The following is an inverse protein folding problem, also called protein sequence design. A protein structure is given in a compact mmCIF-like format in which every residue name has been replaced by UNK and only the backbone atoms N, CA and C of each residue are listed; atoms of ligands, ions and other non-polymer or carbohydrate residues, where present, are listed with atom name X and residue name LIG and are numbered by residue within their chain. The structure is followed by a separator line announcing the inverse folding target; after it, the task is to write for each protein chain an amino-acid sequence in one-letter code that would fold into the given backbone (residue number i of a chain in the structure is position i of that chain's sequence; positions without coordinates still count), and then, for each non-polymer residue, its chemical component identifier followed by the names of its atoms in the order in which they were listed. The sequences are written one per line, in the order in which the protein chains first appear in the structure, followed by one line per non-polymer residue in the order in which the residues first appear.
data_IF_398807783534
#
_entry.id   IF_398807783534
#
_cell.length_a   1.000
_cell.length_b   1.000
_cell.length_c   1.000
_cell.angle_alpha   90.00
_cell.angle_beta   90.00
_cell.angle_gamma   90.00
#
_symmetry.space_group_name_H-M   'P 1'
#
loop_
_entity.id
_entity.type
_entity.pdbx_description
1 polymer ?
#
# COMPACT_ATOMS: atom_id res chain seq x y z
N UNK A 1 -10.66 11.66 22.76
CA UNK A 1 -10.80 12.35 24.02
C UNK A 1 -9.09 12.10 24.04
N UNK A 2 -8.61 13.71 23.89
CA UNK A 2 -7.15 14.03 24.59
C UNK A 2 -6.84 13.51 25.59
N UNK A 3 -8.01 13.48 26.07
CA UNK A 3 -7.74 12.69 27.96
C UNK A 3 -8.48 11.87 28.52
N UNK A 4 -8.27 10.78 27.34
CA UNK A 4 -7.80 9.22 28.00
C UNK A 4 -6.54 9.28 28.86
N UNK A 5 -6.42 7.94 29.60
CA UNK A 5 -5.59 7.69 30.90
C UNK A 5 -4.60 7.19 30.02
N UNK A 6 -3.22 7.46 30.26
CA UNK A 6 -2.21 7.43 29.77
C UNK A 6 -1.79 5.82 29.19
N UNK A 7 -1.81 4.93 30.44
CA UNK A 7 -2.31 3.77 29.70
C UNK A 7 -3.06 3.05 28.57
N UNK A 8 -4.17 3.71 28.48
CA UNK A 8 -5.15 3.64 27.44
C UNK A 8 -4.57 4.28 26.57
N UNK A 9 -4.29 5.33 25.80
CA UNK A 9 -3.28 5.96 24.56
C UNK A 9 -2.14 4.99 24.87
N UNK A 10 -1.26 4.50 25.57
CA UNK A 10 -0.11 3.82 25.47
C UNK A 10 -1.07 2.19 24.94
N UNK A 11 -1.89 1.62 25.27
CA UNK A 11 -2.54 0.69 24.56
C UNK A 11 -3.19 0.57 23.93
N UNK A 12 -3.30 1.64 22.90
CA UNK A 12 -4.44 2.03 21.82
C UNK A 12 -3.31 2.13 20.35
N UNK A 13 -3.53 1.31 19.72
CA UNK A 13 -2.90 0.87 18.33
C UNK A 13 -3.51 2.46 17.53
N UNK A 14 -4.44 3.22 17.89
CA UNK A 14 -4.61 4.23 17.05
C UNK A 14 -5.55 5.17 18.81
N UNK A 15 -5.36 6.64 17.90
CA UNK A 15 -6.01 7.27 19.47
C UNK A 15 -6.07 8.97 18.48
N UNK A 16 -6.91 9.39 18.68
CA UNK A 16 -8.33 10.47 18.55
C UNK A 16 -7.15 11.20 19.20
N UNK A 17 -6.36 12.20 18.90
CA UNK A 17 -5.70 13.56 19.69
C UNK A 17 -6.88 14.01 19.68
N UNK A 18 -7.65 14.79 18.72
CA UNK A 18 -9.17 15.64 18.99
C UNK A 18 -10.21 14.73 19.39
N UNK A 19 -10.48 15.70 20.29
CA UNK A 19 -12.32 15.52 21.14
C UNK A 19 -13.10 15.31 20.41
N UNK A 20 -12.85 14.87 19.14
CA UNK A 20 -14.00 14.76 17.71
C UNK A 20 -14.51 13.12 17.63
N UNK A 21 -15.59 12.43 17.91
CA UNK A 21 -16.38 11.27 17.27
C UNK A 21 -16.03 11.04 16.29
N UNK A 22 -15.99 12.44 15.43
CA UNK A 22 -16.14 12.29 13.82
C UNK A 22 -14.84 11.94 13.29
N UNK A 23 -13.77 12.09 13.86
CA UNK A 23 -12.48 11.20 13.72
C UNK A 23 -12.43 10.17 13.37
N UNK A 24 -12.86 9.33 13.86
CA UNK A 24 -13.43 7.91 13.91
C UNK A 24 -13.62 7.38 12.81
N UNK A 25 -14.62 7.84 12.15
CA UNK A 25 -15.71 7.99 10.54
C UNK A 25 -14.62 8.33 9.51
N UNK A 26 -14.08 9.48 10.19
CA UNK A 26 -12.71 10.21 8.91
C UNK A 26 -11.75 8.63 8.62
N UNK A 27 -11.08 8.36 10.02
CA UNK A 27 -9.92 7.32 10.00
C UNK A 27 -10.46 5.68 9.65
N UNK A 28 -11.62 5.36 9.77
CA UNK A 28 -12.09 4.18 8.61
C UNK A 28 -12.46 4.80 7.44
N UNK A 29 -12.72 6.00 7.05
CA UNK A 29 -12.87 6.10 5.34
C UNK A 29 -11.06 6.08 4.96
N UNK A 30 -10.82 6.87 5.60
CA UNK A 30 -8.91 6.41 5.04
C UNK A 30 -8.50 5.02 5.31
N UNK A 31 -8.55 4.61 6.04
CA UNK A 31 -8.02 3.04 6.25
C UNK A 31 -8.48 2.52 4.97
N UNK A 32 -10.28 2.35 4.64
CA UNK A 32 -10.43 1.67 3.39
C UNK A 32 -9.96 2.28 2.05
N UNK A 33 -9.75 3.63 2.04
CA UNK A 33 -9.10 3.91 0.48
C UNK A 33 -7.06 4.19 0.81
N UNK A 34 -6.95 3.51 2.16
CA UNK A 34 -5.43 2.60 2.01
C UNK A 34 -5.84 1.14 1.38
N UNK A 35 -6.39 1.01 1.60
CA UNK A 35 -6.53 -0.60 2.20
C UNK A 35 -7.03 -1.13 -0.06
N UNK A 36 -8.04 -0.34 -0.51
CA UNK A 36 -7.90 -0.55 -1.91
C UNK A 36 -6.99 -0.01 -2.77
N UNK A 37 -6.19 0.96 -2.04
CA UNK A 37 -4.86 1.18 -2.64
C UNK A 37 -3.67 0.44 -2.62
N UNK A 38 -3.59 -0.65 -1.35
CA UNK A 38 -3.15 -1.62 -1.10
C UNK A 38 -3.16 -2.73 -2.28
N UNK A 39 -4.57 -2.86 -2.49
CA UNK A 39 -4.67 -3.96 -3.48
C UNK A 39 -4.48 -3.55 -4.86
N UNK A 40 -4.62 -2.49 -5.18
CA UNK A 40 -4.23 -2.12 -6.86
C UNK A 40 -2.82 -2.30 -6.53
N UNK A 41 -1.77 -1.96 -5.80
CA UNK A 41 0.16 -2.00 -6.00
C UNK A 41 0.11 -3.66 -5.81
N UNK A 42 -0.77 -4.41 -5.09
CA UNK A 42 -0.49 -6.04 -4.90
C UNK A 42 -0.72 -6.13 -6.23
N UNK A 43 -1.70 -6.05 -6.57
CA UNK A 43 -2.28 -7.02 -7.99
C UNK A 43 -1.56 -6.32 -9.48
N UNK A 44 -0.89 -4.90 -9.02
CA UNK A 44 0.08 -4.32 -10.25
C UNK A 44 1.26 -5.35 -9.98
N UNK A 45 1.97 -5.30 -9.12
CA UNK A 45 3.13 -6.29 -8.59
C UNK A 45 2.91 -7.46 -9.07
N UNK A 46 1.81 -8.68 -8.43
CA UNK A 46 1.80 -9.79 -9.39
C UNK A 46 1.36 -9.79 -10.68
N UNK A 47 0.33 -9.42 -11.08
CA UNK A 47 0.37 -8.99 -12.37
C UNK A 47 1.81 -8.98 -13.46
N UNK A 48 2.84 -7.99 -12.86
CA UNK A 48 3.62 -7.66 -13.61
C UNK A 48 4.77 -9.47 -13.39
N UNK A 49 4.77 -9.41 -12.23
CA UNK A 49 5.19 -10.99 -11.92
C UNK A 49 5.00 -12.29 -13.04
N UNK A 50 3.59 -12.49 -12.84
CA UNK A 50 2.72 -13.26 -13.45
C UNK A 50 3.18 -13.30 -14.92
N UNK A 51 2.82 -11.87 -15.80
CA UNK A 51 3.12 -12.20 -17.10
C UNK A 51 4.68 -12.66 -17.40
N UNK A 52 5.63 -11.98 -16.50
CA UNK A 52 7.21 -12.23 -16.74
C UNK A 52 7.50 -13.63 -16.49
N UNK A 53 6.70 -14.61 -15.61
CA UNK A 53 7.18 -16.17 -15.50
C UNK A 53 6.58 -16.69 -16.21
N UNK A 54 5.75 -16.22 -17.30
CA UNK A 54 4.53 -16.78 -18.44
C UNK A 54 5.51 -17.06 -19.93
N UNK A 55 6.16 -15.17 -19.66
CA UNK A 55 6.81 -15.54 -20.97
C UNK A 55 8.47 -16.06 -20.79
N UNK A 56 9.11 -16.35 -19.48
CA UNK A 56 9.81 -16.89 -19.18
C UNK A 56 10.02 -18.38 -19.74
N UNK A 57 8.88 -18.90 -19.29
CA UNK A 57 8.48 -20.72 -19.06
C UNK A 57 8.59 -20.63 -20.89
N UNK A 58 7.95 -19.89 -21.67
CA UNK A 58 7.75 -19.82 -23.38
C UNK A 58 9.21 -19.55 -23.66
N UNK A 59 10.34 -19.23 -23.09
CA UNK A 59 11.83 -19.43 -23.36
C UNK A 59 12.00 -18.08 -24.29
N UNK A 60 10.74 -16.86 -23.91
CA UNK A 60 11.00 -15.77 -24.91
C UNK A 60 12.19 -14.70 -24.16
N UNK A 61 12.21 -14.51 -23.07
CA UNK A 61 12.70 -13.83 -22.26
C UNK A 61 14.09 -13.92 -21.77
N UNK A 62 14.93 -13.58 -21.91
CA UNK A 62 16.53 -13.61 -21.64
C UNK A 62 16.35 -13.07 -20.03
N UNK A 63 17.61 -13.39 -19.39
CA UNK A 63 17.38 -13.22 -17.71
C UNK A 63 17.53 -11.76 -17.86
N UNK A 64 18.52 -11.12 -18.51
CA UNK A 64 18.71 -9.51 -18.63
C UNK A 64 17.09 -9.05 -18.46
N UNK A 65 16.39 -9.31 -18.91
CA UNK A 65 15.01 -8.38 -19.73
C UNK A 65 14.46 -8.49 -18.19
N UNK A 66 14.29 -9.84 -17.59
CA UNK A 66 13.31 -10.01 -16.63
C UNK A 66 14.13 -9.43 -15.49
N UNK A 67 15.25 -8.93 -15.59
CA UNK A 67 16.02 -8.24 -14.09
C UNK A 67 15.43 -6.98 -14.62
N UNK A 68 14.88 -6.63 -15.58
CA UNK A 68 15.03 -4.86 -15.59
C UNK A 68 13.77 -5.27 -15.69
N UNK A 69 12.95 -5.16 -15.94
CA UNK A 69 11.44 -5.40 -15.86
C UNK A 69 10.86 -5.45 -14.36
N UNK A 70 11.99 -6.76 -13.56
CA UNK A 70 11.58 -6.53 -12.32
C UNK A 70 11.83 -5.65 -11.15
N UNK A 71 13.12 -5.27 -11.89
CA UNK A 71 13.35 -4.08 -11.34
C UNK A 71 12.32 -2.32 -11.44
N UNK A 72 11.91 -2.51 -12.72
CA UNK A 72 10.82 -1.53 -12.99
C UNK A 72 9.68 -1.02 -12.26
N UNK A 73 9.11 -2.69 -12.44
CA UNK A 73 7.88 -3.60 -11.44
C UNK A 73 8.55 -2.43 -9.93
N UNK A 74 9.32 -2.72 -9.46
CA UNK A 74 9.55 -2.00 -7.97
C UNK A 74 9.51 -0.84 -8.04
N UNK A 75 10.43 -0.19 -8.66
CA UNK A 75 10.06 1.60 -8.95
C UNK A 75 8.31 2.31 -9.42
N UNK A 76 7.98 1.01 -10.16
CA UNK A 76 6.20 1.68 -10.54
C UNK A 76 5.49 1.54 -9.29
N UNK A 77 5.66 0.08 -8.79
CA UNK A 77 4.77 -0.01 -7.90
C UNK A 77 5.37 0.99 -6.42
N UNK A 78 6.57 1.52 -6.28
CA UNK A 78 6.80 2.83 -5.28
C UNK A 78 6.62 3.98 -5.43
N UNK A 79 6.31 4.07 -7.03
CA UNK A 79 5.70 5.65 -7.26
C UNK A 79 4.51 5.20 -7.07
N UNK A 80 3.80 4.25 -7.18
CA UNK A 80 2.20 4.21 -7.30
C UNK A 80 1.78 4.39 -5.34
N UNK A 81 2.85 3.83 -4.68
CA UNK A 81 2.56 3.91 -3.40
C UNK A 81 2.59 5.91 -2.82
N UNK A 82 3.49 5.83 -3.83
CA UNK A 82 4.09 7.57 -2.95
C UNK A 82 2.75 8.36 -3.55
N UNK A 83 1.69 7.80 -4.08
CA UNK A 83 0.69 8.48 -4.53
C UNK A 83 -0.39 8.51 -3.23
N UNK A 84 -0.08 7.53 -2.56
CA UNK A 84 -1.01 7.22 -1.46
C UNK A 84 -0.43 8.58 -0.59
N UNK A 85 0.54 9.27 -0.58
CA UNK A 85 0.94 10.23 0.46
C UNK A 85 0.61 11.61 0.08
N UNK A 86 -0.13 11.71 -1.44
CA UNK A 86 -0.55 12.63 -2.01
C UNK A 86 -2.26 13.22 -1.34
N UNK A 87 -2.79 11.99 -1.60
CA UNK A 87 -4.51 12.14 -0.73
C UNK A 87 -4.29 12.55 0.97
N UNK A 88 -4.06 14.13 0.65
CA UNK A 88 -4.63 14.50 1.86
C UNK A 88 -6.10 14.23 2.09
#
# INVERSE_FOLDING_TARGET
MGSGTDVALETADAALTHNRLRGLAQMITLARATHANIRQNITIALGLKAIFLVTTLLGFTGLWLAILADTGATVLVTANALRLLRKK
#
